data_IF_932872775113
#
_entry.id   IF_932872775113
#
_cell.length_a   1.000
_cell.length_b   1.000
_cell.length_c   1.000
_cell.angle_alpha   90.00
_cell.angle_beta   90.00
_cell.angle_gamma   90.00
#
_symmetry.space_group_name_H-M   'P 1'
#
loop_
_entity.id
_entity.type
_entity.pdbx_description
1 polymer ?
#
# COMPACT_ATOMS: atom_id res chain seq x y z
N UNK A 1 3.09 21.81 -4.07
CA UNK A 1 2.06 21.33 -4.30
C UNK A 1 1.22 20.55 -3.52
N UNK A 2 1.77 19.09 -3.68
CA UNK A 2 1.44 18.27 -2.53
C UNK A 2 1.18 18.60 -0.95
N UNK A 3 2.30 19.10 -0.47
CA UNK A 3 2.32 19.60 0.73
C UNK A 3 1.84 20.79 1.56
N UNK A 4 0.99 21.40 -0.04
CA UNK A 4 -0.09 22.65 0.42
C UNK A 4 -1.39 21.71 0.24
N UNK A 5 -1.33 20.75 -0.55
CA UNK A 5 -2.96 20.23 -0.36
C UNK A 5 -3.00 19.42 0.90
N UNK A 6 -2.22 18.68 1.65
CA UNK A 6 -2.13 17.92 3.07
C UNK A 6 -2.22 19.10 4.10
N UNK A 7 -1.40 20.34 3.98
CA UNK A 7 -2.10 21.19 4.73
C UNK A 7 -2.64 21.71 4.54
N UNK A 8 -3.65 22.20 3.50
CA UNK A 8 -5.21 22.81 3.10
C UNK A 8 -5.91 21.28 3.72
N UNK A 9 -5.64 20.33 3.50
CA UNK A 9 -6.45 19.25 3.79
C UNK A 9 -6.61 19.15 5.69
N UNK A 10 -5.73 18.96 6.46
CA UNK A 10 -5.66 19.43 7.77
C UNK A 10 -6.30 20.53 8.24
N UNK A 11 -5.81 22.21 7.73
CA UNK A 11 -6.52 22.99 8.16
C UNK A 11 -8.26 22.99 7.62
N UNK A 12 -8.57 22.59 6.72
CA UNK A 12 -9.98 22.41 6.28
C UNK A 12 -10.48 20.92 7.44
N UNK A 13 -9.93 20.13 8.10
CA UNK A 13 -10.48 19.34 9.11
C UNK A 13 -10.55 19.78 10.40
N UNK A 14 -9.51 20.99 10.64
CA UNK A 14 -10.00 22.08 11.82
C UNK A 14 -11.35 22.80 11.98
N UNK A 15 -11.02 23.73 10.76
CA UNK A 15 -11.85 24.45 10.56
C UNK A 15 -13.47 23.91 10.29
N UNK A 16 -13.68 22.83 9.56
CA UNK A 16 -15.32 22.08 9.82
C UNK A 16 -15.59 21.31 10.93
N UNK A 17 -14.61 21.41 11.69
CA UNK A 17 -14.69 19.88 12.93
C UNK A 17 -15.81 20.02 13.50
N UNK A 18 -16.70 19.00 13.55
CA UNK A 18 -18.12 19.25 14.02
C UNK A 18 -19.41 19.39 13.24
N UNK A 19 -18.82 19.94 11.85
CA UNK A 19 -20.06 20.34 11.37
C UNK A 19 -20.26 19.04 10.00
N UNK A 20 -21.61 18.63 9.91
CA UNK A 20 -22.55 17.50 9.36
C UNK A 20 -22.56 17.96 7.93
N UNK A 21 -21.52 17.76 7.03
CA UNK A 21 -22.22 18.40 5.97
C UNK A 21 -22.95 17.12 4.91
N UNK A 22 -24.06 17.85 4.66
CA UNK A 22 -25.60 16.55 3.68
C UNK A 22 -25.07 17.14 1.92
N UNK A 23 -24.69 16.38 1.34
CA UNK A 23 -24.09 16.86 -0.12
C UNK A 23 -24.72 15.66 -0.44
N UNK A 24 -26.24 15.74 -1.43
CA UNK A 24 -26.86 14.95 -2.47
C UNK A 24 -26.90 13.98 -1.72
N UNK A 25 -27.42 13.99 -0.60
CA UNK A 25 -28.52 12.70 0.32
C UNK A 25 -27.49 11.69 1.30
N UNK A 26 -25.89 12.25 1.35
CA UNK A 26 -24.62 11.64 1.82
C UNK A 26 -24.28 12.41 3.14
N UNK A 27 -24.63 12.16 4.17
CA UNK A 27 -23.89 12.75 5.34
C UNK A 27 -22.54 12.66 5.44
N UNK A 28 -21.78 13.63 5.04
CA UNK A 28 -20.22 13.23 5.23
C UNK A 28 -19.87 14.53 6.45
N UNK A 29 -18.91 13.83 7.84
CA UNK A 29 -18.39 14.43 8.65
C UNK A 29 -17.11 14.20 8.72
N UNK A 30 -16.24 15.08 8.64
CA UNK A 30 -14.86 15.28 8.38
C UNK A 30 -14.11 14.75 9.72
N UNK A 31 -13.72 13.73 9.46
CA UNK A 31 -12.72 13.28 10.42
C UNK A 31 -12.28 14.44 11.67
N UNK A 32 -11.88 14.18 12.53
CA UNK A 32 -11.77 14.79 13.84
C UNK A 32 -10.34 15.21 13.45
N UNK A 33 -9.53 16.49 13.89
CA UNK A 33 -8.31 16.70 13.74
C UNK A 33 -7.06 15.89 14.39
N UNK A 34 -7.37 14.85 15.07
CA UNK A 34 -6.91 13.72 16.15
C UNK A 34 -6.48 12.67 14.94
N UNK A 35 -7.51 12.09 14.38
CA UNK A 35 -7.88 11.50 13.34
C UNK A 35 -7.18 11.51 11.97
N UNK A 36 -6.93 13.39 11.50
CA UNK A 36 -6.45 13.51 10.41
C UNK A 36 -5.54 13.23 10.60
N UNK A 37 -4.51 13.87 11.47
CA UNK A 37 -3.33 13.68 12.15
C UNK A 37 -2.49 12.33 12.01
N UNK A 38 -3.56 11.72 12.98
CA UNK A 38 -3.20 9.62 12.69
C UNK A 38 -2.83 9.32 11.06
N UNK A 39 -4.06 9.87 10.31
CA UNK A 39 -3.81 9.12 9.36
C UNK A 39 -2.86 9.64 8.24
N UNK A 40 -2.65 10.83 8.13
CA UNK A 40 -1.65 11.39 7.74
C UNK A 40 -0.31 10.93 8.57
N UNK A 41 0.34 10.86 9.30
CA UNK A 41 0.99 9.87 9.68
C UNK A 41 1.28 8.30 9.69
N UNK A 42 -0.14 7.63 9.71
CA UNK A 42 0.06 6.49 9.12
C UNK A 42 0.68 6.47 7.73
N UNK A 43 0.12 7.09 6.92
CA UNK A 43 0.31 7.44 5.17
C UNK A 43 1.87 7.60 5.21
N UNK A 44 2.03 8.54 6.21
CA UNK A 44 3.47 8.82 6.08
C UNK A 44 4.75 7.93 6.38
N UNK A 45 4.50 6.92 7.35
CA UNK A 45 5.08 6.12 7.54
C UNK A 45 5.20 4.98 6.62
N UNK A 46 3.88 4.79 6.39
CA UNK A 46 3.84 3.39 5.79
C UNK A 46 4.19 3.49 4.53
N UNK A 47 4.35 4.78 3.08
CA UNK A 47 5.15 5.13 2.26
C UNK A 47 6.91 4.78 2.25
N UNK A 48 7.00 5.77 3.82
CA UNK A 48 8.56 5.57 4.05
C UNK A 48 9.16 4.65 4.05
N UNK A 49 8.10 3.99 4.84
CA UNK A 49 8.73 2.22 5.06
C UNK A 49 8.62 1.30 3.79
N UNK A 50 7.67 1.75 3.42
CA UNK A 50 7.86 1.27 1.64
C UNK A 50 8.82 1.31 1.07
N UNK A 51 9.32 2.76 0.84
CA UNK A 51 10.48 3.16 0.19
C UNK A 51 11.47 2.36 0.68
N UNK A 52 11.86 2.54 2.15
CA UNK A 52 13.07 2.36 2.58
C UNK A 52 12.79 0.53 2.81
N UNK A 53 12.48 -0.46 2.70
CA UNK A 53 12.37 -1.37 2.00
C UNK A 53 12.84 -1.70 0.78
N UNK A 54 12.07 -0.79 -0.43
CA UNK A 54 13.00 -1.09 -1.31
C UNK A 54 14.19 -0.24 -1.78
N UNK A 55 14.74 0.15 -0.62
CA UNK A 55 16.35 0.83 -0.76
C UNK A 55 17.40 -0.35 -0.61
N UNK A 56 16.71 -1.48 0.28
CA UNK A 56 17.21 -2.57 0.38
C UNK A 56 17.55 -3.57 -0.85
N UNK A 57 17.12 -3.44 -1.64
CA UNK A 57 17.03 -4.16 -3.36
C UNK A 57 18.00 -3.18 -3.64
N UNK A 58 18.38 -1.49 -3.84
CA UNK A 58 19.17 -1.11 -4.27
C UNK A 58 20.50 -0.18 -3.68
N UNK A 59 21.19 -0.95 -2.78
CA UNK A 59 22.02 -0.37 -1.62
C UNK A 59 23.08 0.44 -2.49
N UNK A 60 23.12 0.31 -3.86
CA UNK A 60 24.20 1.33 -4.33
C UNK A 60 23.58 3.20 -4.59
N UNK A 61 22.39 3.21 -3.84
CA UNK A 61 21.52 4.51 -3.87
C UNK A 61 21.27 5.10 -2.92
N UNK A 62 21.54 6.28 -2.30
CA UNK A 62 20.98 6.47 -1.09
C UNK A 62 19.61 6.28 -1.02
N UNK A 63 18.86 5.75 0.14
CA UNK A 63 17.77 5.44 0.98
C UNK A 63 16.65 6.54 0.55
N UNK A 64 16.94 8.23 0.68
CA UNK A 64 16.49 9.34 0.60
C UNK A 64 15.93 9.47 -1.03
N UNK A 65 17.35 8.89 -1.96
CA UNK A 65 16.72 8.98 -3.16
C UNK A 65 15.52 7.99 -4.12
N UNK A 66 16.02 6.82 -3.12
CA UNK A 66 14.70 5.49 -3.75
C UNK A 66 13.77 5.98 -2.84
N UNK A 67 13.56 6.79 -1.40
CA UNK A 67 11.82 6.66 -1.21
C UNK A 67 11.39 8.02 -1.73
N UNK A 68 12.21 9.28 -2.05
CA UNK A 68 11.69 9.86 -3.35
C UNK A 68 11.03 9.47 -4.33
N UNK A 69 11.73 8.45 -5.28
CA UNK A 69 11.21 7.98 -6.56
C UNK A 69 9.97 7.28 -6.60
N UNK A 70 9.80 6.15 -5.61
CA UNK A 70 8.95 5.81 -4.80
C UNK A 70 7.57 6.78 -4.75
N UNK A 71 7.94 7.52 -3.67
CA UNK A 71 6.47 8.77 -3.89
C UNK A 71 6.22 9.27 -5.26
N UNK A 72 7.12 9.81 -6.15
CA UNK A 72 7.11 10.08 -7.44
C UNK A 72 5.98 8.97 -8.11
N UNK A 73 6.75 7.57 -8.01
CA UNK A 73 5.61 6.67 -8.96
C UNK A 73 4.96 6.31 -8.53
N UNK A 74 4.48 6.48 -6.90
CA UNK A 74 3.29 5.54 -6.69
C UNK A 74 1.92 7.15 -6.64
N UNK A 75 2.54 8.36 -7.40
CA UNK A 75 1.79 9.76 -7.56
C UNK A 75 1.30 9.25 -9.41
N UNK A 76 2.57 8.89 -9.72
CA UNK A 76 2.33 8.56 -11.17
C UNK A 76 1.36 7.18 -11.45
N UNK A 77 1.72 6.22 -10.71
CA UNK A 77 0.65 5.31 -10.92
C UNK A 77 -0.83 5.72 -10.18
N UNK A 78 -1.35 6.33 -9.21
CA UNK A 78 -2.62 6.79 -9.11
C UNK A 78 -3.31 7.51 -10.39
N UNK A 79 -1.97 8.51 -11.06
CA UNK A 79 -2.78 9.32 -12.12
C UNK A 79 -3.02 7.96 -13.24
N UNK A 80 -2.12 7.29 -13.49
CA UNK A 80 -2.25 6.28 -15.18
C UNK A 80 -3.69 5.12 -14.47
N UNK A 81 -3.94 5.18 -13.07
CA UNK A 81 -5.33 4.30 -12.92
C UNK A 81 -4.58 3.09 -13.47
N UNK A 82 -3.50 2.47 -13.04
CA UNK A 82 -3.06 1.33 -13.50
C UNK A 82 -3.38 0.18 -11.98
N UNK A 83 -3.73 -1.04 -12.47
CA UNK A 83 -3.84 -1.70 -11.31
C UNK A 83 -2.36 -2.21 -10.90
N UNK A 84 -1.98 -2.43 -9.82
CA UNK A 84 -0.91 -2.62 -8.85
C UNK A 84 0.60 -2.06 -9.59
N UNK A 85 0.28 -1.09 -10.27
CA UNK A 85 1.26 0.14 -10.74
C UNK A 85 2.30 -0.66 -12.02
N UNK A 86 2.09 -1.85 -12.29
CA UNK A 86 3.02 -2.69 -13.46
C UNK A 86 3.36 -1.58 -14.52
N UNK A 87 4.51 -1.56 -14.33
CA UNK A 87 5.15 -0.97 -15.85
C UNK A 87 5.49 0.50 -15.67
N UNK A 88 4.44 1.22 -14.32
CA UNK A 88 4.67 2.18 -14.39
C UNK A 88 5.84 2.65 -13.57
N UNK A 89 6.24 2.30 -12.17
CA UNK A 89 6.56 1.96 -11.35
C UNK A 89 8.21 1.60 -11.97
N UNK A 90 8.33 0.87 -12.35
CA UNK A 90 9.76 0.49 -13.59
C UNK A 90 9.99 1.71 -14.51
N UNK A 91 9.34 2.17 -15.01
CA UNK A 91 9.57 3.40 -16.37
C UNK A 91 9.58 4.82 -15.45
N UNK A 92 9.36 5.06 -14.20
CA UNK A 92 9.47 6.19 -12.85
C UNK A 92 11.03 6.03 -12.39
N UNK A 93 11.40 4.77 -12.09
CA UNK A 93 12.75 4.29 -11.47
C UNK A 93 13.54 4.19 -12.59
N UNK A 94 13.47 3.88 -14.02
CA UNK A 94 14.31 3.58 -15.07
C UNK A 94 14.70 5.57 -15.55
N UNK A 95 13.39 6.22 -15.49
CA UNK A 95 13.23 7.60 -15.87
C UNK A 95 13.87 8.35 -15.25
N UNK A 96 13.89 8.00 -13.57
CA UNK A 96 14.94 8.99 -12.72
C UNK A 96 16.25 8.74 -12.25
N UNK A 97 16.43 6.94 -12.31
CA UNK A 97 17.73 6.87 -11.86
C UNK A 97 18.50 5.79 -12.66
N UNK A 98 18.12 5.40 -14.32
CA UNK A 98 18.66 4.74 -15.08
C UNK A 98 19.97 5.23 -15.82
N UNK A 99 20.05 6.67 -15.19
CA UNK A 99 21.65 7.71 -15.91
C UNK A 99 22.54 6.99 -14.62
N UNK A 100 22.38 5.99 -13.43
CA UNK A 100 23.43 5.59 -12.17
C UNK A 100 23.14 4.76 -12.37
N UNK A 101 21.87 3.47 -12.84
CA UNK A 101 22.15 2.04 -12.63
C UNK A 101 21.30 1.80 -14.07
N UNK A 102 21.90 0.72 -14.29
CA UNK A 102 21.44 -0.21 -15.33
C UNK A 102 19.67 -0.18 -15.46
N UNK A 103 19.25 -0.25 -16.54
CA UNK A 103 17.75 -0.43 -16.17
C UNK A 103 17.24 -2.15 -15.70
N UNK A 104 17.96 -2.82 -16.37
CA UNK A 104 17.99 -4.41 -15.98
C UNK A 104 18.21 -4.80 -14.72
N UNK A 105 18.87 -3.70 -14.00
CA UNK A 105 19.15 -4.01 -12.71
C UNK A 105 18.35 -3.31 -11.74
N UNK A 106 17.72 -1.95 -12.24
CA UNK A 106 16.51 -1.08 -11.83
C UNK A 106 15.36 -2.42 -11.43
N UNK A 107 15.09 -2.96 -12.68
CA UNK A 107 13.99 -3.85 -13.09
C UNK A 107 13.89 -5.47 -12.52
N UNK A 108 15.30 -5.78 -12.22
CA UNK A 108 15.77 -6.59 -11.43
C UNK A 108 15.53 -6.66 -9.81
N UNK A 109 15.80 -5.75 -9.49
CA UNK A 109 15.40 -4.66 -7.74
C UNK A 109 13.79 -4.60 -7.56
N UNK A 110 13.13 -4.36 -8.67
CA UNK A 110 11.92 -3.59 -8.15
C UNK A 110 11.04 -5.08 -8.45
N UNK A 111 11.61 -6.21 -8.96
CA UNK A 111 10.66 -7.36 -9.11
C UNK A 111 11.10 -7.68 -7.77
N UNK A 112 12.18 -8.37 -7.33
CA UNK A 112 12.81 -8.90 -6.00
C UNK A 112 11.76 -8.06 -4.82
N UNK A 113 11.86 -6.49 -4.42
CA UNK A 113 11.27 -6.24 -3.87
C UNK A 113 9.47 -6.29 -4.20
N UNK A 114 8.93 -6.38 -5.30
CA UNK A 114 7.32 -7.07 -5.79
C UNK A 114 7.48 -8.42 -4.77
N UNK A 115 8.30 -9.34 -5.01
CA UNK A 115 8.22 -10.48 -4.64
C UNK A 115 8.23 -11.02 -3.22
N UNK A 116 8.77 -9.98 -2.35
CA UNK A 116 9.23 -9.50 -0.85
C UNK A 116 7.34 -9.23 -0.42
N UNK A 117 7.14 -7.53 -1.20
CA UNK A 117 5.73 -7.26 -0.45
C UNK A 117 4.77 -7.85 -1.37
N UNK A 118 4.84 -9.11 -2.16
CA UNK A 118 3.51 -9.10 -2.61
C UNK A 118 3.18 -10.78 -2.80
N UNK A 119 4.22 -11.46 -2.91
CA UNK A 119 4.24 -12.93 -3.01
C UNK A 119 4.46 -13.52 -1.41
N UNK A 120 5.71 -12.64 -0.93
CA UNK A 120 5.32 -13.14 0.72
C UNK A 120 4.08 -13.63 1.41
N UNK A 121 3.60 -12.36 1.50
CA UNK A 121 2.09 -12.22 2.32
C UNK A 121 0.97 -13.33 1.77
N UNK A 122 1.40 -13.39 0.48
CA UNK A 122 0.02 -14.46 -0.31
C UNK A 122 0.25 -15.66 0.06
N UNK A 123 2.22 -15.91 0.08
CA UNK A 123 1.91 -17.42 0.84
C UNK A 123 1.89 -17.75 2.13
N UNK A 124 2.05 -16.51 3.07
CA UNK A 124 1.57 -16.57 4.47
C UNK A 124 0.11 -16.93 4.78
N UNK A 125 -0.60 -16.08 4.09
CA UNK A 125 -2.09 -16.43 4.05
C UNK A 125 -2.86 -17.63 3.38
N UNK A 126 -1.88 -18.23 2.06
CA UNK A 126 -2.55 -19.48 1.49
C UNK A 126 -2.16 -20.36 2.54
N UNK A 127 -0.84 -20.21 3.26
CA UNK A 127 -0.70 -21.26 4.17
C UNK A 127 -1.28 -21.54 5.21
N UNK A 128 -1.83 -20.34 5.89
CA UNK A 128 -2.81 -20.08 7.02
C UNK A 128 -3.80 -20.49 6.86
N UNK A 129 -4.48 -19.95 5.47
CA UNK A 129 -5.63 -20.91 5.01
C UNK A 129 -5.93 -22.05 4.57
N UNK A 130 -4.83 -22.92 4.25
CA UNK A 130 -4.66 -24.26 3.90
C UNK A 130 -4.67 -25.32 5.61
N UNK A 131 -3.72 -24.66 6.39
CA UNK A 131 -4.32 -24.87 7.77
C UNK A 131 -5.12 -25.45 8.41
N UNK A 132 -6.09 -24.02 7.78
CA UNK A 132 -7.03 -23.84 8.83
C UNK A 132 -8.70 -24.73 8.09
N UNK A 133 -7.84 -25.05 7.21
CA UNK A 133 -8.95 -26.15 6.25
C UNK A 133 -8.79 -27.60 6.56
N UNK A 134 -7.36 -28.16 7.02
CA UNK A 134 -6.89 -28.91 7.57
C UNK A 134 -7.49 -29.16 8.66
N UNK A 135 -7.39 -28.30 9.69
CA UNK A 135 -7.75 -28.09 10.82
C UNK A 135 -9.10 -28.49 10.85
N UNK A 136 -9.82 -27.94 10.19
CA UNK A 136 -11.61 -27.78 10.19
C UNK A 136 -12.12 -28.86 9.66
N UNK A 137 -11.62 -30.33 9.23
CA UNK A 137 -12.49 -31.52 8.84
C UNK A 137 -13.16 -31.97 10.07
N UNK A 138 -14.56 -31.77 9.77
CA UNK A 138 -15.14 -32.66 10.66
C UNK A 138 -15.16 -34.27 10.11
N UNK A 139 -14.67 -35.00 11.30
CA UNK A 139 -14.71 -36.35 11.27
C UNK A 139 -16.16 -36.57 11.29
N UNK A 140 -17.02 -37.17 10.25
CA UNK A 140 -18.28 -37.16 9.89
C UNK A 140 -18.65 -38.68 10.78
N UNK A 141 -18.98 -38.44 11.69
CA UNK A 141 -19.08 -39.61 12.64
C UNK A 141 -21.16 -39.65 12.12
N UNK A 142 -21.05 -40.01 11.02
CA UNK A 142 -22.48 -39.96 10.95
C UNK A 142 -23.40 -40.41 12.15
N UNK A 143 -24.62 -40.02 12.43
CA UNK A 143 -25.55 -40.65 13.44
C UNK A 143 -26.41 -41.72 12.65
N UNK A 144 -26.36 -43.07 12.84
CA UNK A 144 -27.21 -44.02 12.64
C UNK A 144 -28.18 -43.72 12.61
N UNK A 145 -29.68 -42.68 12.83
CA UNK A 145 -30.66 -43.01 13.29
C UNK A 145 -31.48 -43.45 12.68
N UNK A 146 -31.89 -44.81 12.39
CA UNK A 146 -33.31 -45.02 12.25
C UNK A 146 -34.05 -45.60 10.77
N UNK A 147 -34.09 -46.70 10.03
CA UNK A 147 -35.46 -46.82 9.63
C UNK A 147 -35.72 -48.37 9.79
N UNK A 148 -37.34 -48.10 10.82
CA UNK A 148 -38.26 -49.19 11.03
C UNK A 148 -37.97 -50.65 11.87
#
# INVERSE_FOLDING_TARGET
VLLACAFAYLVACHVTHGRVYHVRGHHFRFPSPRLALLQFAMAATNWTLIGLICSLFLPQLGEVTVVATVLLAAVATALAHVPAGLGVLEAVFIAMLGHRVPPAHLVGALLAFRACYFLLPLLIAAAAYAWLELASRPTSTSPSVAKQ
#
